data_IF_356864563068
#
_entry.id   IF_356864563068
#
_cell.length_a   1.000
_cell.length_b   1.000
_cell.length_c   1.000
_cell.angle_alpha   90.00
_cell.angle_beta   90.00
_cell.angle_gamma   90.00
#
_symmetry.space_group_name_H-M   'P 1'
#
loop_
_entity.id
_entity.type
_entity.pdbx_description
1 polymer ?
#
# COMPACT_ATOMS: atom_id res chain seq x y z
N UNK A 1 -16.36 35.23 17.50
CA UNK A 1 -15.71 35.45 16.20
C UNK A 1 -15.54 33.87 15.79
N UNK A 2 -16.33 33.04 14.55
CA UNK A 2 -15.90 32.16 13.94
C UNK A 2 -14.98 32.09 12.93
N UNK A 3 -14.01 31.06 13.62
CA UNK A 3 -12.72 30.83 12.86
C UNK A 3 -13.86 30.60 11.78
N UNK A 4 -13.67 30.72 10.43
CA UNK A 4 -13.86 29.80 9.14
C UNK A 4 -12.87 29.27 9.28
N UNK A 5 -13.05 27.91 10.29
CA UNK A 5 -11.94 26.84 9.50
C UNK A 5 -11.74 26.52 7.72
N UNK A 6 -10.44 26.62 7.37
CA UNK A 6 -10.49 26.46 6.17
C UNK A 6 -10.58 24.86 5.94
N UNK A 7 -12.00 24.62 4.78
CA UNK A 7 -12.16 23.52 5.06
C UNK A 7 -11.43 22.70 4.14
N UNK A 8 -10.17 21.57 4.49
CA UNK A 8 -9.17 20.84 4.52
C UNK A 8 -9.78 20.28 3.24
N UNK A 9 -9.30 19.55 2.40
CA UNK A 9 -9.43 18.46 1.53
C UNK A 9 -8.41 17.34 1.02
N UNK A 10 -8.17 16.28 1.15
CA UNK A 10 -7.49 15.18 0.44
C UNK A 10 -7.81 14.42 -0.95
N UNK A 11 -7.15 14.38 -1.78
CA UNK A 11 -7.35 14.04 -3.14
C UNK A 11 -6.71 12.07 -3.16
N UNK A 12 -7.89 11.54 -3.60
CA UNK A 12 -7.62 10.05 -3.53
C UNK A 12 -7.17 10.21 -4.98
N UNK A 13 -6.67 9.40 -5.13
CA UNK A 13 -6.14 8.93 -6.78
C UNK A 13 -6.48 7.45 -6.93
N UNK A 14 -7.33 7.02 -7.53
CA UNK A 14 -7.77 5.40 -8.59
C UNK A 14 -6.80 5.45 -9.30
N UNK A 15 -5.93 4.82 -9.85
CA UNK A 15 -5.11 4.30 -10.78
C UNK A 15 -5.26 3.06 -11.27
N UNK A 16 -5.53 2.76 -12.66
CA UNK A 16 -5.79 1.41 -13.60
C UNK A 16 -4.92 1.53 -14.62
N UNK A 17 -3.84 0.52 -15.32
CA UNK A 17 -3.36 0.38 -15.82
C UNK A 17 -3.90 0.49 -17.23
N UNK A 18 -3.90 0.98 -18.29
CA UNK A 18 -4.90 0.97 -19.64
C UNK A 18 -4.18 0.25 -20.89
N UNK A 19 -4.95 -0.68 -21.02
CA UNK A 19 -4.39 -1.27 -22.56
C UNK A 19 -3.68 -0.41 -23.55
N UNK A 20 -2.44 -0.50 -23.94
CA UNK A 20 -2.10 0.37 -25.14
C UNK A 20 -0.85 0.07 -25.63
N UNK A 21 -0.43 -0.14 -27.03
CA UNK A 21 1.03 -0.40 -27.39
C UNK A 21 2.23 -0.56 -26.67
N UNK A 22 2.36 0.77 -25.76
CA UNK A 22 3.59 1.40 -25.03
C UNK A 22 3.50 0.63 -23.91
N UNK A 23 2.67 0.14 -23.38
CA UNK A 23 2.28 -0.38 -21.68
C UNK A 23 2.67 0.43 -20.95
N UNK A 24 2.35 1.86 -21.36
CA UNK A 24 2.83 3.06 -19.77
C UNK A 24 1.58 4.16 -20.01
N UNK A 25 0.54 3.75 -20.38
CA UNK A 25 -1.08 4.57 -20.03
C UNK A 25 -1.57 3.84 -19.09
N UNK A 26 -2.08 5.14 -18.39
CA UNK A 26 -2.97 4.79 -17.21
C UNK A 26 -4.23 5.37 -16.73
N UNK A 27 -5.03 5.28 -16.86
CA UNK A 27 -6.92 5.38 -16.20
C UNK A 27 -6.55 6.47 -15.19
N UNK A 28 -7.32 7.33 -14.44
CA UNK A 28 -6.94 7.98 -13.36
C UNK A 28 -8.07 8.46 -13.17
N UNK A 29 -8.89 7.83 -11.71
CA UNK A 29 -10.38 8.65 -11.03
C UNK A 29 -9.62 9.52 -10.05
N UNK A 30 -9.49 10.72 -9.90
CA UNK A 30 -9.07 11.71 -9.16
C UNK A 30 -10.78 12.50 -7.86
N UNK A 31 -10.79 11.66 -6.69
CA UNK A 31 -11.82 12.19 -5.61
C UNK A 31 -11.17 13.18 -4.76
N UNK A 32 -12.02 13.92 -4.27
CA UNK A 32 -12.04 15.14 -3.53
C UNK A 32 -12.56 14.52 -2.28
N UNK A 33 -11.71 14.37 -1.10
CA UNK A 33 -12.51 14.23 0.00
C UNK A 33 -12.21 15.59 1.06
N UNK A 34 -13.38 15.74 1.69
CA UNK A 34 -13.18 16.37 2.61
C UNK A 34 -12.99 16.21 4.11
N UNK A 35 -12.16 16.85 4.52
CA UNK A 35 -11.82 16.46 6.35
C UNK A 35 -12.91 17.43 6.86
N UNK A 36 -13.77 16.91 7.33
CA UNK A 36 -14.21 17.38 8.11
C UNK A 36 -14.47 17.70 9.32
N UNK A 37 -13.29 17.26 10.14
CA UNK A 37 -12.78 17.45 11.72
C UNK A 37 -10.91 17.62 11.22
N UNK A 38 -10.33 18.46 12.57
CA UNK A 38 -8.92 18.70 12.85
C UNK A 38 -8.07 17.66 12.42
N UNK A 39 -9.22 16.66 12.88
CA UNK A 39 -8.13 14.90 13.03
C UNK A 39 -8.68 13.52 11.83
N UNK A 40 -8.75 14.17 10.57
CA UNK A 40 -9.61 13.27 9.65
C UNK A 40 -7.71 12.51 9.30
N UNK A 41 -7.43 11.03 9.26
CA UNK A 41 -6.23 11.07 8.99
C UNK A 41 -6.56 10.03 8.03
N UNK A 42 -5.03 9.89 7.35
CA UNK A 42 -4.96 8.76 6.05
C UNK A 42 -6.38 7.52 6.31
N UNK A 43 -6.23 6.95 7.39
CA UNK A 43 -7.17 6.00 7.30
C UNK A 43 -8.54 6.14 7.08
N UNK A 44 -8.95 7.19 7.24
CA UNK A 44 -10.35 7.45 7.49
C UNK A 44 -10.50 8.14 6.39
N UNK A 45 -9.65 8.80 5.49
CA UNK A 45 -9.74 9.23 4.06
C UNK A 45 -10.05 7.86 3.36
N UNK A 46 -9.55 7.10 3.37
CA UNK A 46 -9.53 5.99 2.74
C UNK A 46 -10.65 5.42 2.87
N UNK A 47 -11.50 5.17 4.18
CA UNK A 47 -12.76 4.40 4.98
C UNK A 47 -13.98 5.31 4.17
N UNK A 48 -13.51 6.15 4.05
CA UNK A 48 -14.54 7.90 3.88
C UNK A 48 -15.09 7.38 1.60
N UNK A 49 -13.80 6.84 1.03
CA UNK A 49 -13.87 6.63 0.02
C UNK A 49 -14.29 5.28 -0.35
N UNK A 50 -13.67 4.60 0.29
CA UNK A 50 -14.73 3.40 0.10
C UNK A 50 -15.65 3.09 -0.08
N UNK A 51 -16.42 4.10 0.87
CA UNK A 51 -17.62 3.90 1.49
C UNK A 51 -18.69 4.62 0.53
N UNK A 52 -18.24 5.30 -0.67
CA UNK A 52 -18.17 5.79 -1.19
C UNK A 52 -18.63 7.66 -1.15
N UNK A 53 -18.18 8.06 -0.76
CA UNK A 53 -17.59 9.28 0.03
C UNK A 53 -16.68 10.37 -0.95
N UNK A 54 -17.26 11.70 -1.75
CA UNK A 54 -16.79 11.98 -2.72
C UNK A 54 -17.63 13.06 -3.39
N UNK A 55 -16.51 14.48 -3.10
CA UNK A 55 -17.17 15.89 -3.15
C UNK A 55 -17.21 15.99 -4.88
N UNK A 56 -16.21 15.39 -5.63
CA UNK A 56 -16.15 15.50 -7.39
C UNK A 56 -15.13 14.52 -7.81
N UNK A 57 -15.47 13.87 -8.96
CA UNK A 57 -15.33 13.04 -9.68
C UNK A 57 -14.26 13.65 -10.78
N UNK A 58 -12.96 13.60 -11.39
CA UNK A 58 -12.35 13.89 -12.17
C UNK A 58 -11.64 12.63 -12.98
N UNK A 59 -11.90 12.32 -14.11
CA UNK A 59 -11.14 11.27 -14.76
C UNK A 59 -10.35 12.05 -15.61
N UNK A 60 -9.18 10.98 -15.75
CA UNK A 60 -8.27 11.12 -16.99
C UNK A 60 -7.61 10.27 -17.41
N UNK A 61 -7.26 9.83 -18.60
CA UNK A 61 -6.12 8.62 -19.27
C UNK A 61 -5.15 9.81 -19.47
N UNK A 62 -3.63 9.24 -19.51
CA UNK A 62 -2.35 10.04 -19.22
C UNK A 62 -1.09 8.72 -18.93
N UNK A 63 -0.29 9.55 -20.43
CA UNK A 63 0.82 8.52 -20.92
C UNK A 63 2.11 8.95 -19.22
N UNK A 64 2.51 7.60 -18.56
CA UNK A 64 3.69 8.19 -17.92
C UNK A 64 5.17 8.21 -18.52
N UNK A 65 4.94 9.32 -18.32
CA UNK A 65 6.66 9.33 -18.64
C UNK A 65 7.63 9.36 -17.71
N UNK A 66 7.20 9.36 -16.35
CA UNK A 66 8.52 8.82 -15.29
C UNK A 66 8.19 8.10 -14.40
N UNK A 67 8.07 6.24 -15.32
CA UNK A 67 8.07 5.43 -13.93
C UNK A 67 8.19 5.42 -13.08
N UNK A 68 7.83 4.26 -11.61
CA UNK A 68 8.04 4.55 -10.51
C UNK A 68 8.27 3.35 -10.42
N UNK A 69 9.58 2.94 -9.94
CA UNK A 69 9.92 1.37 -9.72
C UNK A 69 9.44 0.54 -8.83
N UNK A 70 8.51 -0.53 -8.50
CA UNK A 70 8.12 -1.03 -7.58
C UNK A 70 9.02 -1.73 -6.57
N UNK A 71 10.04 -1.83 -6.64
CA UNK A 71 11.33 -1.85 -6.11
C UNK A 71 11.87 -0.90 -4.86
N UNK A 72 11.60 0.20 -5.71
CA UNK A 72 12.04 1.33 -4.52
C UNK A 72 11.15 1.97 -3.77
N UNK A 73 9.53 1.46 -3.85
CA UNK A 73 8.65 2.09 -2.55
C UNK A 73 8.93 1.93 -1.42
N UNK A 74 9.26 2.39 -0.55
CA UNK A 74 9.53 2.63 0.69
C UNK A 74 8.31 1.79 1.35
N UNK A 75 8.69 0.93 1.95
CA UNK A 75 8.03 0.11 2.58
C UNK A 75 7.43 0.30 4.01
N UNK A 76 6.50 -0.38 5.30
CA UNK A 76 6.23 0.18 6.30
C UNK A 76 6.25 -0.87 7.15
N UNK A 77 7.12 -2.22 6.65
CA UNK A 77 6.65 -3.53 7.23
C UNK A 77 8.11 -4.48 7.50
N UNK A 78 8.48 -4.95 7.90
CA UNK A 78 9.58 -6.16 8.16
C UNK A 78 9.28 -7.32 7.12
N UNK A 79 9.49 -8.12 6.62
CA UNK A 79 9.40 -9.87 6.21
C UNK A 79 8.41 -10.48 7.02
N UNK A 80 8.72 -10.31 8.33
CA UNK A 80 7.95 -11.01 9.37
C UNK A 80 6.95 -10.77 9.92
N UNK A 81 6.48 -9.34 9.20
CA UNK A 81 4.95 -8.67 9.07
C UNK A 81 4.10 -9.50 7.79
N UNK A 82 4.97 -10.16 7.04
CA UNK A 82 4.28 -10.95 5.74
C UNK A 82 3.60 -12.24 6.06
N UNK A 83 2.10 -11.79 6.43
CA UNK A 83 1.24 -13.22 7.26
C UNK A 83 1.55 -14.48 6.21
N UNK A 84 1.46 -14.52 5.06
CA UNK A 84 0.73 -15.58 4.46
C UNK A 84 1.16 -16.21 3.03
N UNK A 85 2.31 -16.73 2.59
CA UNK A 85 2.85 -17.11 1.43
C UNK A 85 1.67 -17.58 0.57
N UNK A 86 0.62 -18.60 1.14
CA UNK A 86 -0.45 -19.25 0.02
C UNK A 86 -1.23 -17.92 0.14
N UNK A 87 -1.63 -17.14 0.31
CA UNK A 87 -2.29 -15.88 -0.09
C UNK A 87 -1.38 -14.94 -1.21
N UNK A 88 0.30 -15.03 -1.10
CA UNK A 88 0.67 -14.61 -2.10
C UNK A 88 0.91 -15.78 -3.52
N UNK A 89 0.85 -16.82 -3.53
CA UNK A 89 0.81 -17.23 -4.08
C UNK A 89 -0.26 -17.42 -5.13
N UNK A 90 -1.64 -17.52 -4.45
CA UNK A 90 -3.25 -17.27 -5.04
C UNK A 90 -3.32 -16.15 -5.88
N UNK A 91 -2.62 -15.21 -4.99
CA UNK A 91 -2.57 -13.77 -5.65
C UNK A 91 -1.77 -14.03 -7.68
N UNK A 92 -0.57 -13.92 -7.73
CA UNK A 92 0.32 -14.43 -8.08
C UNK A 92 -0.32 -14.90 -9.63
N UNK A 93 -0.96 -15.94 -9.14
CA UNK A 93 -1.82 -17.29 -10.20
C UNK A 93 -2.73 -16.52 -10.83
N UNK A 94 -3.62 -15.63 -10.15
CA UNK A 94 -4.59 -14.53 -10.30
C UNK A 94 -4.32 -13.46 -11.37
N UNK A 95 -2.90 -12.63 -10.73
CA UNK A 95 -2.13 -11.61 -11.96
C UNK A 95 -1.88 -12.44 -13.21
N UNK A 96 -1.13 -13.92 -12.99
CA UNK A 96 -1.08 -14.25 -14.49
C UNK A 96 -1.80 -14.65 -15.00
N UNK A 97 -3.02 -15.08 -15.30
CA UNK A 97 -4.18 -15.04 -15.56
C UNK A 97 -4.98 -13.90 -15.71
N UNK A 98 -4.71 -12.61 -15.58
CA UNK A 98 -4.60 -11.56 -16.42
C UNK A 98 -5.62 -10.94 -15.32
N UNK A 99 -6.27 -10.98 -13.87
CA UNK A 99 -6.72 -10.29 -13.26
C UNK A 99 -6.36 -9.80 -11.96
N UNK A 100 -6.50 -8.79 -11.61
CA UNK A 100 -6.19 -7.74 -10.61
C UNK A 100 -6.57 -8.34 -9.21
N UNK A 101 -6.18 -7.48 -8.49
CA UNK A 101 -6.24 -7.95 -6.88
C UNK A 101 -6.83 -6.57 -6.76
N UNK A 102 -8.14 -6.60 -6.66
CA UNK A 102 -8.92 -5.65 -5.66
C UNK A 102 -9.78 -5.98 -4.02
N UNK A 103 -10.06 -5.49 -4.01
CA UNK A 103 -11.22 -5.31 -2.53
C UNK A 103 -12.13 -6.06 -2.89
N UNK A 104 -13.14 -6.36 -1.75
CA UNK A 104 -14.59 -6.57 -2.32
C UNK A 104 -15.45 -5.47 -2.58
N UNK A 105 -15.10 -4.33 -2.74
CA UNK A 105 -15.25 -3.37 -2.92
C UNK A 105 -14.88 -2.89 -4.60
N UNK A 106 -13.91 -3.80 -5.03
CA UNK A 106 -13.59 -3.73 -6.33
C UNK A 106 -12.46 -2.02 -6.58
N UNK A 107 -12.36 -1.75 -5.52
CA UNK A 107 -11.02 -0.94 -5.38
C UNK A 107 -9.40 -1.04 -5.15
N UNK A 108 -8.64 -0.73 -5.81
CA UNK A 108 -7.24 -1.09 -5.59
C UNK A 108 -6.98 -1.45 -4.18
N UNK A 109 -6.21 -2.71 -3.80
CA UNK A 109 -5.79 -3.20 -2.81
C UNK A 109 -4.52 -2.62 -1.90
N UNK A 110 -3.53 -2.21 -3.31
CA UNK A 110 -2.45 -1.48 -3.08
C UNK A 110 -2.39 0.32 -2.49
N UNK A 111 -2.54 0.87 -1.45
CA UNK A 111 -2.30 1.85 -0.85
C UNK A 111 -0.90 2.81 -0.91
N UNK A 112 -1.42 3.96 -1.49
CA UNK A 112 0.03 4.88 -1.31
C UNK A 112 0.28 6.26 -1.05
N UNK A 113 1.31 7.34 -0.23
CA UNK A 113 1.15 8.37 -0.39
C UNK A 113 2.72 8.30 -0.50
N UNK A 114 2.91 10.01 -1.02
CA UNK A 114 3.94 10.48 -1.52
C UNK A 114 4.42 11.59 -0.44
N UNK A 115 5.96 11.35 -0.34
CA UNK A 115 6.39 12.70 0.72
C UNK A 115 6.48 13.99 -0.09
N UNK A 116 6.58 14.97 0.25
CA UNK A 116 7.66 16.81 -0.14
C UNK A 116 8.63 16.15 -0.74
N UNK A 117 9.74 14.83 -0.41
CA UNK A 117 10.80 14.40 -1.02
C UNK A 117 10.30 13.76 -2.27
N UNK A 118 9.48 13.09 -3.08
CA UNK A 118 8.65 12.67 -3.57
C UNK A 118 8.99 11.05 -3.67
N UNK A 119 9.12 10.74 -2.21
CA UNK A 119 9.39 9.20 -2.01
C UNK A 119 7.74 8.49 -2.23
N UNK A 120 7.89 7.44 -2.82
CA UNK A 120 6.67 6.57 -2.63
C UNK A 120 6.78 5.63 -0.82
N UNK A 121 5.38 5.27 -0.30
CA UNK A 121 5.66 5.28 1.03
C UNK A 121 4.23 4.16 0.82
N UNK A 122 4.27 2.71 1.02
CA UNK A 122 3.46 1.56 1.00
C UNK A 122 2.98 1.65 2.12
N UNK A 123 1.52 1.92 2.49
CA UNK A 123 1.27 2.02 4.06
C UNK A 123 -0.04 0.76 3.96
N UNK A 124 -0.26 -0.01 2.69
CA UNK A 124 -0.95 -1.06 2.99
C UNK A 124 -1.16 -1.86 1.51
N UNK A 125 -1.40 -3.03 1.38
CA UNK A 125 -1.05 -3.84 0.00
C UNK A 125 0.14 -4.89 -0.25
N UNK A 126 0.71 -4.62 0.97
CA UNK A 126 1.80 -5.30 0.93
C UNK A 126 2.08 -6.49 -0.01
N UNK A 127 1.32 -7.47 0.00
CA UNK A 127 0.95 -8.55 -0.38
C UNK A 127 0.65 -8.87 -1.77
N UNK A 128 -0.08 -7.77 -1.81
CA UNK A 128 -0.86 -7.61 -3.25
C UNK A 128 0.55 -7.19 -4.36
N UNK A 129 1.44 -6.50 -3.85
CA UNK A 129 2.95 -5.58 -4.78
C UNK A 129 3.71 -6.58 -4.44
N UNK A 130 4.06 -7.16 -3.58
CA UNK A 130 5.24 -8.84 -3.73
C UNK A 130 4.01 -9.24 -4.87
N UNK A 131 3.36 -9.96 -4.70
CA UNK A 131 2.72 -10.68 -6.02
C UNK A 131 2.83 -10.48 -7.60
N UNK A 132 2.56 -8.76 -7.62
CA UNK A 132 2.82 -8.19 -8.73
C UNK A 132 4.14 -8.24 -9.32
N UNK A 133 5.05 -8.12 -8.45
CA UNK A 133 6.36 -8.59 -8.68
C UNK A 133 6.85 -9.66 -9.04
N UNK A 134 6.01 -10.54 -8.00
CA UNK A 134 6.40 -12.43 -7.98
C UNK A 134 5.72 -12.82 -10.10
N UNK A 135 4.80 -11.50 -10.38
CA UNK A 135 3.94 -11.76 -11.46
C UNK A 135 4.79 -10.99 -12.60
N UNK A 136 6.18 -10.76 -12.14
CA UNK A 136 7.13 -9.74 -13.40
C UNK A 136 6.50 -8.46 -13.77
N UNK A 137 5.52 -7.86 -13.06
CA UNK A 137 5.34 -6.45 -13.13
C UNK A 137 6.80 -5.81 -12.30
N UNK A 138 7.45 -4.47 -13.18
CA UNK A 138 8.40 -3.91 -12.69
C UNK A 138 7.79 -2.60 -12.00
N UNK A 139 6.89 -1.64 -12.51
CA UNK A 139 6.64 -0.21 -12.35
C UNK A 139 5.28 -0.05 -11.69
N UNK A 140 4.91 0.94 -11.08
CA UNK A 140 3.60 1.11 -10.08
C UNK A 140 2.51 1.65 -11.62
N UNK A 141 2.89 1.80 -12.50
CA UNK A 141 1.98 2.29 -13.74
C UNK A 141 1.66 0.91 -13.88
N UNK A 142 1.77 -0.04 -13.97
CA UNK A 142 1.55 -1.51 -14.39
C UNK A 142 0.29 -1.95 -13.45
N UNK A 143 0.30 -1.93 -12.11
CA UNK A 143 -0.51 -2.43 -11.33
C UNK A 143 -1.88 -1.19 -10.97
N UNK A 144 -2.85 -2.29 -10.46
CA UNK A 144 -3.93 -1.09 -9.70
C UNK A 144 -3.47 -0.52 -8.62
N UNK A 145 -3.77 0.92 -8.35
CA UNK A 145 -3.14 1.56 -6.46
C UNK A 145 -4.00 2.52 -7.02
N UNK A 146 -4.33 2.95 -5.22
CA UNK A 146 -4.94 3.89 -4.90
C UNK A 146 -3.40 4.83 -4.42
N UNK A 147 -3.43 6.33 -4.41
CA UNK A 147 -2.62 7.13 -3.99
C UNK A 147 -3.67 7.89 -3.19
N UNK A 148 -2.96 8.36 -1.77
CA UNK A 148 -3.24 9.94 -0.95
C UNK A 148 -2.82 10.78 -1.14
N UNK A 149 -3.36 11.68 -1.00
CA UNK A 149 -2.44 12.80 -1.20
C UNK A 149 -3.66 14.71 -0.71
N UNK A 150 -2.49 15.08 -0.08
CA UNK A 150 -2.95 16.60 0.32
C UNK A 150 -2.88 17.17 -0.75
N UNK A 151 -4.36 18.51 -0.88
CA UNK A 151 -3.91 19.54 -1.85
C UNK A 151 -2.65 20.01 -2.59
N UNK A 152 -1.78 19.78 -1.93
CA UNK A 152 -0.27 20.23 -2.41
C UNK A 152 0.26 19.11 -3.24
N UNK A 153 -0.23 17.57 -3.26
CA UNK A 153 0.32 16.79 -4.09
C UNK A 153 1.07 15.83 -3.13
N UNK A 154 1.38 16.10 -1.93
CA UNK A 154 2.12 14.77 -0.77
C UNK A 154 1.57 14.94 0.45
N UNK A 155 1.92 13.95 1.31
CA UNK A 155 1.66 14.35 2.74
C UNK A 155 2.45 14.37 3.50
N UNK A 156 2.61 15.27 4.95
CA UNK A 156 3.17 15.56 5.59
C UNK A 156 4.47 14.61 6.58
N UNK A 157 5.32 14.39 6.85
CA UNK A 157 5.80 13.78 7.81
C UNK A 157 5.53 13.48 9.18
N UNK A 158 4.32 14.40 9.53
CA UNK A 158 3.44 14.36 10.59
C UNK A 158 2.18 13.36 10.49
N UNK A 159 1.88 13.23 9.42
CA UNK A 159 0.74 12.45 8.99
C UNK A 159 0.87 11.05 8.48
N UNK A 160 2.82 10.73 8.26
CA UNK A 160 3.20 9.66 8.16
C UNK A 160 2.95 8.86 9.52
N UNK A 161 3.21 9.67 10.85
CA UNK A 161 3.08 9.00 11.75
C UNK A 161 1.89 8.11 12.41
N UNK A 162 0.61 7.87 11.82
CA UNK A 162 -0.80 7.40 11.69
C UNK A 162 -0.58 6.22 11.71
N UNK A 163 0.75 5.42 10.85
CA UNK A 163 0.97 4.01 9.96
C UNK A 163 1.68 3.73 11.35
N UNK A 164 1.83 4.42 12.46
CA UNK A 164 2.32 3.76 13.74
C UNK A 164 1.40 3.58 14.55
N UNK A 165 0.16 3.93 14.51
CA UNK A 165 -1.13 3.71 15.44
C UNK A 165 -0.28 4.29 16.90
N UNK A 166 -1.16 3.48 18.32
CA UNK A 166 -0.48 4.21 19.65
C UNK A 166 0.95 4.54 19.85
N UNK A 167 1.92 3.89 18.74
CA UNK A 167 3.15 4.21 19.01
C UNK A 167 3.69 5.43 18.48
N UNK A 168 2.55 6.01 17.44
CA UNK A 168 3.33 7.52 17.04
C UNK A 168 3.73 8.44 17.65
N UNK A 169 3.45 8.78 18.94
CA UNK A 169 3.69 9.22 20.36
C UNK A 169 5.84 8.69 20.57
N UNK A 170 5.76 7.41 20.30
CA UNK A 170 7.05 7.70 20.42
C UNK A 170 8.54 7.97 19.57
N UNK A 171 7.87 8.19 18.57
CA UNK A 171 8.28 8.49 16.93
C UNK A 171 7.80 9.69 16.90
N UNK A 172 9.47 10.62 16.10
CA UNK A 172 9.53 11.86 15.92
C UNK A 172 9.35 12.14 14.61
N UNK A 173 8.53 12.87 13.85
CA UNK A 173 8.73 13.01 12.12
C UNK A 173 9.79 12.67 11.36
N UNK A 174 10.91 13.10 12.23
CA UNK A 174 12.85 12.69 11.39
C UNK A 174 12.69 11.14 11.56
N UNK A 175 12.27 10.25 12.60
CA UNK A 175 12.82 9.51 13.14
C UNK A 175 11.80 8.19 12.42
N UNK A 176 11.22 8.20 12.47
CA UNK A 176 10.10 7.04 11.52
C UNK A 176 10.41 6.03 10.64
N UNK A 177 11.38 6.82 9.93
CA UNK A 177 12.65 5.52 8.63
C UNK A 177 13.10 4.78 9.37
N UNK A 178 13.36 4.91 10.82
CA UNK A 178 14.46 4.14 11.47
C UNK A 178 13.41 2.46 11.94
N UNK A 179 12.04 2.84 11.74
CA UNK A 179 11.04 1.78 12.48
C UNK A 179 9.82 1.40 11.23
N UNK A 180 9.72 0.56 11.38
CA UNK A 180 8.17 -0.24 11.22
C UNK A 180 7.78 -1.01 11.55
N UNK A 181 6.13 -0.91 11.34
CA UNK A 181 5.07 -1.66 12.17
C UNK A 181 4.79 -2.97 11.97
N UNK A 182 4.64 -4.21 12.98
CA UNK A 182 4.33 -5.66 12.53
C UNK A 182 2.97 -5.72 13.02
N UNK A 183 2.16 -5.77 12.47
CA UNK A 183 0.49 -5.84 13.14
C UNK A 183 0.16 -7.60 13.64
N UNK A 184 1.20 -7.92 13.33
CA UNK A 184 1.32 -9.63 13.72
C UNK A 184 1.97 -9.30 15.54
N UNK A 185 2.83 -8.84 15.40
CA UNK A 185 3.04 -8.47 17.49
C UNK A 185 2.04 -8.45 18.15
N UNK A 186 2.20 -9.06 19.16
CA UNK A 186 0.79 -8.14 19.92
C UNK A 186 0.78 -6.51 20.58
N UNK A 187 -0.13 -6.09 20.64
CA UNK A 187 -0.27 -4.60 20.53
C UNK A 187 0.73 -3.64 20.69
N UNK A 188 1.70 -4.27 22.14
CA UNK A 188 2.74 -2.69 22.63
C UNK A 188 4.38 -3.30 21.79
N UNK A 189 3.73 -4.38 21.26
CA UNK A 189 5.43 -5.09 20.66
C UNK A 189 5.39 -4.91 18.63
N UNK A 190 4.21 -3.56 18.15
CA UNK A 190 4.14 -3.77 17.17
C UNK A 190 5.09 -2.94 16.77
N UNK A 191 6.15 -1.80 17.30
CA UNK A 191 6.92 -1.31 16.53
C UNK A 191 8.11 -1.98 16.31
N UNK A 192 8.73 -1.99 15.51
CA UNK A 192 10.12 -2.80 15.11
C UNK A 192 11.10 -1.35 14.37
N UNK A 193 12.37 -1.95 14.78
CA UNK A 193 13.50 -1.63 14.05
C UNK A 193 13.15 -1.80 12.71
N UNK A 194 13.52 -1.10 11.33
CA UNK A 194 13.17 -1.39 10.35
C UNK A 194 14.71 -1.92 9.86
N UNK A 195 14.36 -3.84 9.00
CA UNK A 195 15.18 -4.13 8.58
C UNK A 195 15.54 -4.54 7.14
N UNK A 196 14.28 -3.96 6.52
CA UNK A 196 14.38 -4.07 5.09
C UNK A 196 13.42 -2.72 4.68
N UNK A 197 14.18 -1.72 3.53
CA UNK A 197 14.08 0.13 3.71
C UNK A 197 13.03 -0.02 2.68
N UNK A 198 12.72 -0.96 0.89
CA UNK A 198 12.12 -0.72 0.68
C UNK A 198 11.53 -2.08 0.17
N UNK A 199 10.87 -1.57 -1.14
CA UNK A 199 9.96 -3.28 -1.48
C UNK A 199 10.82 -4.28 -2.14
N UNK A 200 11.95 -4.18 -2.89
CA UNK A 200 12.83 -4.59 -3.10
C UNK A 200 13.84 -5.63 -2.19
N UNK A 201 14.09 -4.84 -1.36
CA UNK A 201 14.60 -5.65 0.19
C UNK A 201 13.39 -6.43 0.54
N UNK A 202 12.17 -6.04 1.09
CA UNK A 202 11.35 -7.04 1.46
C UNK A 202 10.98 -8.46 0.67
N UNK A 203 11.34 -8.44 -0.97
CA UNK A 203 10.68 -9.00 -2.14
C UNK A 203 12.00 -10.31 -2.02
N UNK A 204 13.50 -9.64 -2.16
CA UNK A 204 14.24 -10.58 -1.40
C UNK A 204 14.58 -11.46 -0.63
N UNK A 205 14.74 -10.64 0.60
CA UNK A 205 13.82 -11.07 2.13
C UNK A 205 12.97 -12.16 2.14
N UNK A 206 11.90 -12.28 1.50
CA UNK A 206 10.67 -12.71 1.13
C UNK A 206 11.08 -14.24 0.36
N UNK A 207 11.65 -14.12 -0.77
CA UNK A 207 12.31 -14.99 -1.47
C UNK A 207 13.29 -15.88 -1.70
N UNK A 208 14.04 -15.70 -0.29
CA UNK A 208 15.06 -16.46 0.52
C UNK A 208 14.46 -17.03 1.50
N UNK A 209 13.67 -16.68 1.89
CA UNK A 209 12.90 -17.59 2.75
C UNK A 209 12.93 -19.17 2.86
N UNK A 210 13.16 -20.11 3.39
CA UNK A 210 12.88 -21.85 2.91
C UNK A 210 11.07 -22.08 3.48
N UNK A 211 10.95 -22.44 1.71
CA UNK A 211 9.51 -23.08 1.33
C UNK A 211 9.45 -23.94 2.76
N UNK A 212 8.09 -23.59 3.56
CA UNK A 212 7.85 -24.22 4.37
C UNK A 212 7.57 -25.64 3.58
N UNK A 213 7.84 -26.54 3.56
CA UNK A 213 7.27 -28.06 2.75
C UNK A 213 6.74 -28.72 3.60
N UNK A 214 4.90 -28.89 3.25
CA UNK A 214 3.98 -29.35 3.22
C UNK A 214 4.18 -30.71 5.21
N UNK A 215 4.48 -30.10 6.32
CA UNK A 215 4.55 -30.85 7.13
C UNK A 215 2.93 -31.36 7.58
N UNK A 216 2.28 -32.27 6.92
CA UNK A 216 1.10 -32.82 7.01
C UNK A 216 0.23 -33.86 5.99
N UNK A 217 1.19 -34.29 6.07
CA UNK A 217 0.52 -36.27 5.03
C UNK A 217 1.18 -37.39 5.04
N UNK A 218 1.71 -37.27 6.64
CA UNK A 218 1.67 -38.34 7.62
C UNK A 218 0.59 -39.02 7.31
N UNK A 219 -0.05 -40.04 6.64
CA UNK A 219 -0.84 -41.06 7.07
C UNK A 219 -0.40 -42.02 7.44
N UNK A 220 -0.96 -42.33 8.76
CA UNK A 220 -0.44 -43.73 9.51
C UNK A 220 -0.36 -44.73 8.86
N UNK A 221 0.64 -45.27 9.04
CA UNK A 221 0.97 -46.55 8.60
C UNK A 221 -0.48 -47.35 8.68
N UNK A 222 -1.26 -48.30 7.77
CA UNK A 222 -1.94 -49.01 8.02
C UNK A 222 -1.27 -50.61 8.34
N UNK A 223 -1.92 -51.04 9.75
CA UNK A 223 -1.44 -51.62 10.54
C UNK A 223 -2.61 -53.20 9.82
N UNK A 224 -1.69 -53.82 9.30
CA UNK A 224 -2.52 -55.04 8.59
C UNK A 224 -1.69 -56.30 9.87
#
# INVERSE_FOLDING_TARGET
>A
MTQSGHQRHRLVKQVYPHPSPSGNVIDTTTVRIQCNETHTTIYDTVNQFENGAGLTKKERRTVVREPVVLREIVNLHNSDGIKSRHQIRRMVKRIRSGQDILSSKGVPNIKLVKTRRSEWILFDGHHSVLSYMMAGRTFLHEVPHLVIANENGYVTEQEILVFFGMHAPQLKASNWRHYVINWQAPHERQLCSRKQHNMGELFDAYASMPSIANSGDARPPLVS
#
